data_IF_637450700155
#
_entry.id   IF_637450700155
#
_cell.length_a   1.000
_cell.length_b   1.000
_cell.length_c   1.000
_cell.angle_alpha   90.00
_cell.angle_beta   90.00
_cell.angle_gamma   90.00
#
_symmetry.space_group_name_H-M   'P 1'
#
loop_
_entity.id
_entity.type
_entity.pdbx_description
1 polymer ?
#
# COMPACT_ATOMS: atom_id res chain seq x y z
N UNK A 1 17.39 3.79 18.09
CA UNK A 1 18.40 5.11 18.18
C UNK A 1 17.34 6.46 18.39
N UNK A 2 17.89 7.01 18.80
CA UNK A 2 16.94 8.21 19.14
C UNK A 2 17.64 9.66 18.59
N UNK A 3 16.23 9.83 17.81
CA UNK A 3 16.55 11.25 16.96
C UNK A 3 15.95 11.87 17.63
N UNK A 4 17.09 12.85 18.53
CA UNK A 4 16.90 14.44 19.40
C UNK A 4 17.08 15.11 18.66
N UNK A 5 17.32 15.76 17.03
CA UNK A 5 17.25 16.89 16.24
C UNK A 5 16.42 17.24 15.56
N UNK A 6 14.93 16.71 15.63
CA UNK A 6 13.80 17.25 15.53
C UNK A 6 13.20 18.09 16.55
N UNK A 7 14.02 18.53 16.69
CA UNK A 7 13.94 19.88 18.57
C UNK A 7 13.92 20.67 18.08
N UNK A 8 14.23 21.50 16.56
CA UNK A 8 13.73 22.80 16.26
C UNK A 8 12.79 23.03 15.17
N UNK A 9 11.64 22.07 14.96
CA UNK A 9 10.40 22.05 14.10
C UNK A 9 9.46 21.77 15.76
N UNK A 10 8.44 22.80 15.78
CA UNK A 10 7.53 22.72 16.61
C UNK A 10 6.39 21.49 15.86
N UNK A 11 6.44 20.45 15.70
CA UNK A 11 5.70 19.55 15.33
C UNK A 11 4.05 19.83 16.35
N UNK A 12 3.55 20.98 15.71
CA UNK A 12 1.95 20.57 15.83
C UNK A 12 0.97 20.02 15.34
N UNK A 13 1.34 18.45 14.39
CA UNK A 13 0.46 18.17 14.02
C UNK A 13 1.34 16.31 13.90
N UNK A 14 0.23 15.58 13.45
CA UNK A 14 0.85 14.29 12.85
C UNK A 14 1.29 13.98 11.19
N UNK A 15 2.29 13.84 11.32
CA UNK A 15 3.14 13.92 9.71
C UNK A 15 4.00 12.92 9.42
N UNK A 16 4.57 13.02 8.23
CA UNK A 16 5.57 12.26 8.21
C UNK A 16 6.46 13.32 7.42
N UNK A 17 7.59 12.77 7.81
CA UNK A 17 9.18 13.63 6.88
C UNK A 17 10.54 12.51 6.36
N UNK A 18 10.85 12.81 5.52
CA UNK A 18 12.40 12.20 5.12
C UNK A 18 13.45 12.72 5.56
N UNK A 19 14.17 11.64 6.19
CA UNK A 19 15.40 12.17 6.69
C UNK A 19 16.22 11.38 5.99
N UNK A 20 17.90 12.32 6.11
CA UNK A 20 18.90 11.65 5.09
C UNK A 20 19.48 11.23 6.45
N UNK A 21 20.29 10.03 6.61
CA UNK A 21 20.93 9.34 8.01
C UNK A 21 21.62 9.57 7.69
N UNK A 22 22.59 9.68 6.57
CA UNK A 22 24.26 9.92 5.94
C UNK A 22 24.44 11.25 6.47
N UNK A 23 23.68 12.38 6.32
CA UNK A 23 23.63 13.81 6.95
C UNK A 23 23.12 13.88 8.01
N UNK A 24 23.57 13.29 9.17
CA UNK A 24 23.26 13.94 10.54
C UNK A 24 21.91 13.72 10.90
N UNK A 25 21.04 13.19 10.22
CA UNK A 25 20.04 12.56 9.96
C UNK A 25 18.97 14.20 9.66
N UNK A 26 19.86 14.84 8.93
CA UNK A 26 19.09 16.17 8.10
C UNK A 26 17.54 16.07 7.43
N UNK A 27 16.70 17.14 7.72
CA UNK A 27 15.32 16.76 6.83
C UNK A 27 15.64 16.79 5.51
N UNK A 28 14.98 15.96 4.47
CA UNK A 28 14.88 15.93 2.67
C UNK A 28 13.92 16.49 2.34
N UNK A 29 13.97 16.56 1.10
CA UNK A 29 12.77 17.50 1.06
C UNK A 29 12.49 16.01 -0.36
N UNK A 30 13.48 15.40 -1.14
CA UNK A 30 12.99 14.36 -2.30
C UNK A 30 13.14 13.03 -1.70
N UNK A 31 14.32 12.67 -1.06
CA UNK A 31 14.61 11.25 -0.83
C UNK A 31 15.09 10.76 0.77
N UNK A 32 14.50 9.72 1.38
CA UNK A 32 15.54 9.56 1.99
C UNK A 32 14.42 8.42 3.44
N UNK A 33 15.14 8.09 4.69
CA UNK A 33 14.31 7.22 5.67
C UNK A 33 12.83 8.08 6.09
N UNK A 34 11.61 6.72 5.87
CA UNK A 34 10.78 7.90 6.42
C UNK A 34 10.00 7.72 7.50
N UNK A 35 9.85 8.68 8.86
CA UNK A 35 9.23 9.08 10.25
C UNK A 35 8.28 9.37 10.02
N UNK A 36 7.14 8.99 10.89
CA UNK A 36 6.23 9.29 11.23
C UNK A 36 6.37 9.95 12.45
N UNK A 37 5.72 11.41 12.74
CA UNK A 37 5.99 11.79 13.91
C UNK A 37 4.14 11.83 14.37
N UNK A 38 4.25 11.99 15.61
CA UNK A 38 2.83 12.23 16.56
C UNK A 38 3.07 12.93 17.87
N UNK A 39 2.98 13.94 18.05
CA UNK A 39 2.75 14.64 19.17
C UNK A 39 2.24 14.64 20.26
N UNK A 40 1.28 13.95 19.78
CA UNK A 40 0.20 13.21 20.98
C UNK A 40 0.63 12.18 21.72
N UNK A 41 1.75 11.28 21.51
CA UNK A 41 2.08 9.90 21.56
C UNK A 41 3.45 10.28 22.68
N UNK A 42 3.39 10.27 24.10
CA UNK A 42 4.45 10.56 24.77
C UNK A 42 5.37 10.11 25.07
N UNK A 43 5.94 9.35 24.43
CA UNK A 43 6.91 8.33 24.63
C UNK A 43 8.04 8.24 23.23
N UNK A 44 7.67 8.40 21.91
CA UNK A 44 8.27 8.93 21.08
C UNK A 44 7.75 9.82 20.16
N UNK A 45 8.32 11.38 19.51
CA UNK A 45 7.91 12.16 19.06
C UNK A 45 7.74 11.58 17.61
N UNK A 46 8.71 10.80 17.08
CA UNK A 46 8.79 10.52 15.72
C UNK A 46 9.57 8.79 15.52
N UNK A 47 8.84 7.97 14.76
CA UNK A 47 9.51 6.70 14.82
C UNK A 47 9.60 6.56 12.77
N UNK A 48 10.90 5.69 12.98
CA UNK A 48 10.54 5.29 11.45
C UNK A 48 9.97 3.90 11.27
N UNK A 49 9.72 4.61 10.22
CA UNK A 49 8.83 3.65 9.08
C UNK A 49 9.64 2.25 8.39
N UNK A 50 9.22 1.30 8.37
CA UNK A 50 10.29 0.32 7.82
C UNK A 50 8.72 -0.71 6.82
N UNK A 51 8.19 -0.24 6.51
CA UNK A 51 6.64 -1.46 5.56
C UNK A 51 7.06 -0.73 4.16
N UNK A 52 7.23 -1.54 3.27
CA UNK A 52 6.53 -1.06 1.80
C UNK A 52 5.36 -0.33 1.84
N UNK A 53 5.41 0.68 0.91
CA UNK A 53 4.13 1.19 0.62
C UNK A 53 3.96 2.92 0.13
N UNK A 54 2.94 3.04 0.53
CA UNK A 54 2.19 4.89 0.30
C UNK A 54 1.83 4.66 1.68
N UNK A 55 2.74 6.37 1.68
CA UNK A 55 2.01 7.15 2.59
C UNK A 55 2.15 8.61 2.69
N UNK A 56 0.45 9.05 2.56
CA UNK A 56 -0.05 10.01 2.26
C UNK A 56 -0.76 11.13 2.94
N UNK A 57 0.08 12.02 2.95
CA UNK A 57 -0.82 13.45 3.50
C UNK A 57 -1.63 14.16 3.16
N UNK A 58 -1.66 14.46 1.93
CA UNK A 58 -2.68 14.94 0.97
C UNK A 58 -1.86 14.84 -0.56
N UNK A 59 -2.45 15.35 -1.61
CA UNK A 59 -2.06 15.17 -2.93
C UNK A 59 -1.00 16.03 -3.45
N UNK A 60 -0.18 16.43 -2.64
CA UNK A 60 0.32 17.78 -2.58
C UNK A 60 1.99 17.13 -2.53
N UNK A 61 1.79 15.80 -1.06
CA UNK A 61 2.76 15.11 -0.22
C UNK A 61 2.23 13.89 -0.12
N UNK A 62 3.04 13.18 -0.61
CA UNK A 62 3.27 11.44 -0.95
C UNK A 62 4.37 10.88 -0.92
N UNK A 63 4.01 10.05 0.13
CA UNK A 63 5.71 9.38 0.14
C UNK A 63 5.59 7.79 -0.86
N UNK A 64 6.62 7.53 -1.13
CA UNK A 64 6.50 6.19 -1.96
C UNK A 64 7.90 5.76 -1.62
N UNK A 65 7.64 4.20 -0.66
CA UNK A 65 9.06 3.64 -0.05
C UNK A 65 8.78 1.85 -0.72
N UNK A 66 9.93 1.83 -1.11
CA UNK A 66 10.33 0.62 -2.05
C UNK A 66 11.45 -0.16 -0.79
N UNK A 67 11.27 -1.25 -1.18
CA UNK A 67 12.32 -2.13 -1.56
C UNK A 67 14.13 -1.72 -1.75
N UNK A 68 14.80 -1.00 -0.48
CA UNK A 68 16.36 -0.77 -1.28
C UNK A 68 17.21 -2.16 -0.74
N UNK A 69 18.62 -1.33 -0.79
CA UNK A 69 19.87 -2.38 -0.84
C UNK A 69 19.95 -2.39 1.33
N UNK A 70 19.78 -1.24 1.60
CA UNK A 70 20.10 -0.97 2.79
C UNK A 70 18.71 -0.32 3.45
N UNK A 71 17.93 -1.15 3.24
CA UNK A 71 16.39 -0.74 3.89
C UNK A 71 15.31 -0.38 3.14
N UNK A 72 14.53 0.19 3.39
CA UNK A 72 13.46 1.28 2.69
C UNK A 72 14.24 2.42 2.23
N UNK A 73 13.67 2.53 0.45
CA UNK A 73 14.08 3.74 -0.19
C UNK A 73 12.96 4.64 -0.13
N UNK A 74 12.44 5.34 0.41
CA UNK A 74 11.75 6.57 0.02
C UNK A 74 11.71 7.91 -0.61
N UNK A 75 10.76 7.95 -1.29
CA UNK A 75 11.05 9.12 -1.87
C UNK A 75 9.32 10.41 -1.95
N UNK A 76 9.61 11.58 -2.09
CA UNK A 76 8.26 11.93 -1.66
C UNK A 76 7.82 12.79 -3.27
N UNK A 77 7.00 12.82 -3.76
CA UNK A 77 6.26 13.28 -4.81
C UNK A 77 4.57 13.59 -4.79
N UNK A 78 4.25 14.33 -5.89
CA UNK A 78 2.60 14.90 -5.36
C UNK A 78 1.79 14.20 -6.46
N UNK A 79 0.28 14.42 -7.22
CA UNK A 79 -0.31 13.61 -8.08
C UNK A 79 -0.99 15.30 -8.50
N UNK A 80 -0.56 15.19 -9.82
CA UNK A 80 -1.50 16.58 -10.54
C UNK A 80 -2.38 16.02 -10.83
N UNK A 81 -3.19 17.12 -11.60
CA UNK A 81 -4.63 16.75 -12.38
C UNK A 81 -4.51 15.84 -13.59
N UNK A 82 -3.49 15.67 -14.25
CA UNK A 82 -3.08 14.56 -15.14
C UNK A 82 -3.17 13.12 -14.46
N UNK A 83 -3.01 13.28 -13.82
CA UNK A 83 -2.77 11.43 -12.68
C UNK A 83 -3.85 11.23 -12.59
N UNK A 84 -4.80 11.25 -13.48
CA UNK A 84 -6.46 11.03 -13.27
C UNK A 84 -7.17 9.87 -13.79
N UNK A 85 -5.99 8.67 -14.10
CA UNK A 85 -6.60 7.67 -15.24
C UNK A 85 -5.77 6.38 -13.85
N UNK A 86 -7.12 5.51 -14.24
CA UNK A 86 -6.45 4.02 -13.42
C UNK A 86 -6.87 3.23 -14.86
N UNK A 87 -5.49 2.15 -15.41
CA UNK A 87 -5.39 1.48 -16.58
C UNK A 87 -4.23 0.69 -16.39
N UNK A 88 -4.36 -0.38 -17.22
CA UNK A 88 -2.88 -1.43 -16.88
C UNK A 88 -1.77 -0.79 -16.73
N UNK A 89 -1.08 0.46 -17.20
CA UNK A 89 0.20 0.77 -16.97
C UNK A 89 0.47 1.92 -15.71
N UNK A 90 -1.23 2.07 -15.05
CA UNK A 90 -1.11 2.58 -13.84
C UNK A 90 -1.05 1.87 -12.67
N UNK A 91 -1.47 0.37 -12.95
CA UNK A 91 -1.48 -0.42 -11.22
C UNK A 91 -0.36 -0.25 -10.35
N UNK A 92 -0.91 -0.45 -9.16
CA UNK A 92 0.05 -0.37 -7.92
C UNK A 92 0.69 0.98 -8.06
N UNK A 93 -0.41 2.40 -8.70
CA UNK A 93 0.21 3.58 -8.31
C UNK A 93 -1.28 4.12 -7.91
N UNK A 94 -1.09 5.56 -7.19
CA UNK A 94 -2.31 6.46 -6.77
C UNK A 94 -2.66 7.58 -8.30
N UNK A 95 -3.93 7.99 -7.96
CA UNK A 95 -4.17 8.62 -9.12
C UNK A 95 -5.43 9.43 -8.60
N UNK A 96 -6.00 10.80 -8.98
CA UNK A 96 -6.95 11.54 -8.39
C UNK A 96 -8.40 10.70 -9.55
N UNK A 97 -9.40 10.24 -8.98
CA UNK A 97 -10.45 9.61 -9.05
C UNK A 97 -11.49 11.17 -8.82
N UNK A 98 -12.12 11.41 -9.68
CA UNK A 98 -12.76 12.69 -9.24
C UNK A 98 -12.29 13.58 -8.55
N UNK A 99 -11.50 13.88 -8.43
CA UNK A 99 -10.27 15.22 -7.90
C UNK A 99 -9.73 14.21 -5.85
N UNK A 100 -10.72 12.87 -5.94
CA UNK A 100 -10.26 11.70 -4.82
C UNK A 100 -9.01 11.22 -4.95
N UNK A 101 -8.35 10.73 -3.48
CA UNK A 101 -7.36 10.47 -3.75
C UNK A 101 -7.15 8.79 -4.42
N UNK A 102 -7.00 7.72 -5.58
CA UNK A 102 -7.51 6.56 -5.62
C UNK A 102 -5.76 5.88 -5.95
N UNK A 103 -6.33 4.26 -5.54
CA UNK A 103 -5.39 3.28 -5.69
C UNK A 103 -5.82 2.30 -6.77
N UNK A 104 -4.78 2.56 -7.76
CA UNK A 104 -5.45 1.44 -9.19
C UNK A 104 -4.92 0.16 -8.85
N UNK A 105 -5.54 -0.64 -8.84
CA UNK A 105 -5.79 -2.32 -9.10
C UNK A 105 -6.22 -2.82 -10.31
N UNK A 106 -5.41 -4.17 -10.70
CA UNK A 106 -5.97 -5.09 -11.67
C UNK A 106 -5.53 -6.37 -11.07
N UNK A 107 -6.78 -7.52 -11.55
CA UNK A 107 -6.65 -8.70 -12.06
C UNK A 107 -6.01 -9.10 -13.32
N UNK A 108 -6.58 -8.94 -14.24
CA UNK A 108 -6.37 -9.23 -15.34
C UNK A 108 -6.15 -8.32 -16.68
N UNK A 109 -7.73 -7.90 -17.20
CA UNK A 109 -7.25 -7.21 -18.60
C UNK A 109 -7.84 -5.70 -18.32
N UNK A 110 -8.34 -5.58 -17.25
CA UNK A 110 -9.56 -4.34 -16.51
C UNK A 110 -8.72 -4.18 -15.52
N UNK A 111 -8.47 -2.40 -15.33
CA UNK A 111 -8.19 -2.37 -13.84
C UNK A 111 -9.14 -1.58 -13.16
N UNK A 112 -8.88 -1.55 -11.80
CA UNK A 112 -10.32 -0.78 -11.24
C UNK A 112 -9.70 0.35 -10.03
N UNK A 113 -10.39 0.97 -10.27
CA UNK A 113 -10.03 2.10 -8.93
C UNK A 113 -10.89 2.06 -7.04
N UNK A 114 -10.10 2.05 -6.64
CA UNK A 114 -10.59 2.43 -4.79
C UNK A 114 -10.27 3.63 -4.51
N UNK A 115 -11.27 4.34 -4.34
CA UNK A 115 -11.27 5.82 -3.37
C UNK A 115 -10.55 5.27 -2.19
N UNK A 116 -9.66 6.15 -1.68
CA UNK A 116 -9.01 5.52 -0.55
C UNK A 116 -9.73 6.63 0.61
N UNK A 117 -10.69 5.58 1.33
CA UNK A 117 -11.78 6.09 2.13
C UNK A 117 -11.36 5.04 3.51
N UNK A 118 -12.60 5.69 4.76
CA UNK A 118 -12.23 4.94 5.78
C UNK A 118 -12.91 3.59 5.48
N UNK A 119 -14.15 3.52 4.40
CA UNK A 119 -15.28 2.39 3.98
C UNK A 119 -14.65 1.72 3.15
N UNK A 120 -13.55 1.95 2.71
CA UNK A 120 -12.43 1.00 1.62
C UNK A 120 -11.02 0.38 2.13
N UNK A 121 -11.35 0.29 3.62
CA UNK A 121 -10.71 -0.10 4.35
C UNK A 121 -10.19 -1.95 3.42
N UNK A 122 -8.71 -2.34 3.98
CA UNK A 122 -8.94 -3.85 3.88
C UNK A 122 -7.64 -4.33 3.08
N UNK A 123 -7.72 -5.69 3.04
CA UNK A 123 -6.28 -6.30 2.13
C UNK A 123 -6.78 -6.28 0.35
N UNK A 124 -6.37 -6.32 0.04
CA UNK A 124 -6.27 -6.52 -1.11
C UNK A 124 -5.44 -6.58 -2.07
N UNK A 125 -5.91 -7.42 -3.13
CA UNK A 125 -4.81 -8.31 -4.03
C UNK A 125 -4.17 -7.19 -5.16
N UNK A 126 -3.11 -6.95 -5.48
CA UNK A 126 -2.41 -5.89 -6.19
C UNK A 126 -1.53 -7.68 -7.17
N UNK A 127 -1.77 -6.64 -8.26
CA UNK A 127 -0.84 -7.42 -9.72
C UNK A 127 0.75 -6.01 -9.59
N UNK A 128 1.85 -7.11 -9.79
CA UNK A 128 2.91 -6.76 -9.64
C UNK A 128 3.00 -5.73 -11.38
N UNK A 129 3.37 -4.68 -11.19
CA UNK A 129 3.28 -3.74 -12.18
C UNK A 129 4.90 -3.44 -12.52
N UNK A 130 5.45 -2.75 -13.73
CA UNK A 130 6.55 -2.93 -14.32
C UNK A 130 7.91 -1.96 -13.03
N UNK A 131 6.81 -0.57 -12.04
CA UNK A 131 7.63 -0.32 -11.15
C UNK A 131 8.21 -0.88 -9.61
N UNK A 132 6.85 -2.25 -9.79
CA UNK A 132 6.83 -3.33 -8.42
C UNK A 132 7.52 -2.33 -7.55
N UNK A 133 6.83 -1.41 -6.93
CA UNK A 133 7.28 -0.54 -5.81
C UNK A 133 7.08 -1.67 -4.26
N UNK A 134 6.11 -2.22 -4.53
CA UNK A 134 5.52 -3.78 -3.60
C UNK A 134 7.08 -4.39 -3.04
N UNK A 135 7.84 -4.83 -3.70
CA UNK A 135 9.11 -5.70 -4.12
C UNK A 135 8.52 -6.87 -4.42
N UNK A 136 7.41 -6.96 -5.59
CA UNK A 136 6.80 -8.58 -5.75
C UNK A 136 7.77 -9.44 -6.02
N UNK A 137 7.91 -10.72 -5.73
CA UNK A 137 9.45 -11.19 -6.38
C UNK A 137 9.38 -12.01 -7.58
N UNK A 138 10.22 -11.96 -8.57
CA UNK A 138 10.09 -12.28 -10.17
C UNK A 138 9.45 -13.20 -10.43
N UNK A 139 9.06 -14.22 -9.90
CA UNK A 139 8.67 -15.48 -9.72
C UNK A 139 7.18 -15.65 -9.36
N UNK A 140 6.54 -14.21 -9.03
CA UNK A 140 5.37 -14.08 -8.59
C UNK A 140 4.01 -13.27 -9.32
N UNK A 141 3.42 -13.14 -9.48
CA UNK A 141 2.81 -11.96 -9.99
C UNK A 141 1.87 -10.87 -9.23
N UNK A 142 1.26 -11.58 -7.97
CA UNK A 142 0.75 -10.88 -6.92
C UNK A 142 1.19 -10.37 -5.41
N UNK A 143 0.51 -9.77 -5.20
CA UNK A 143 0.95 -9.37 -3.33
C UNK A 143 -0.27 -9.08 -2.62
N UNK A 144 -0.33 -9.33 -1.30
CA UNK A 144 -1.54 -8.15 -0.47
C UNK A 144 -0.80 -7.04 -0.03
N UNK A 145 -2.18 -5.96 -0.40
CA UNK A 145 -2.10 -4.74 0.65
C UNK A 145 -2.96 -4.19 1.13
N UNK A 146 -1.98 -4.27 2.52
CA UNK A 146 -3.20 -3.55 3.36
C UNK A 146 -3.55 -1.51 3.04
N UNK A 147 -4.89 -1.53 2.75
CA UNK A 147 -5.45 0.03 2.40
C UNK A 147 -6.11 0.18 3.78
N UNK A 148 -5.42 1.55 4.89
CA UNK A 148 -6.22 2.04 5.66
C UNK A 148 -5.93 3.71 5.42
N UNK A 149 -7.12 3.85 4.87
CA UNK A 149 -7.37 5.79 4.54
C UNK A 149 -6.13 5.56 3.34
N UNK A 150 -4.91 6.39 4.19
CA UNK A 150 -3.91 7.41 3.47
C UNK A 150 -2.70 6.38 3.56
N UNK A 151 -2.56 5.31 4.17
CA UNK A 151 -1.49 4.44 4.29
C UNK A 151 -1.76 3.09 3.45
N UNK A 152 -1.37 2.69 3.03
CA UNK A 152 -1.22 1.55 1.82
C UNK A 152 0.23 0.67 1.65
N UNK A 153 0.15 -0.17 2.65
CA UNK A 153 1.38 -1.04 2.85
C UNK A 153 1.81 -2.54 2.34
N UNK A 154 2.31 -3.10 1.91
CA UNK A 154 2.51 -4.80 1.58
C UNK A 154 2.26 -5.39 2.94
N UNK A 155 1.18 -6.42 2.66
CA UNK A 155 1.07 -7.02 4.21
C UNK A 155 1.48 -8.66 3.60
N UNK A 156 2.93 -8.45 3.67
CA UNK A 156 3.90 -9.13 3.83
C UNK A 156 3.76 -10.52 4.89
N UNK A 157 3.01 -10.48 6.08
CA UNK A 157 2.70 -11.30 7.27
C UNK A 157 1.02 -12.00 7.16
N UNK A 158 0.51 -12.00 6.16
CA UNK A 158 -1.27 -11.88 6.29
C UNK A 158 -1.07 -13.35 6.29
N UNK A 159 -2.02 -14.02 7.14
CA UNK A 159 -2.62 -14.97 7.34
C UNK A 159 -3.79 -14.90 8.04
N UNK A 160 -4.67 -16.02 7.16
CA UNK A 160 -5.91 -16.52 7.08
C UNK A 160 -6.16 -17.64 7.79
N UNK A 161 -5.11 -18.52 8.00
CA UNK A 161 -5.02 -19.76 8.30
C UNK A 161 -5.69 -20.85 7.70
N UNK A 162 -5.47 -20.61 6.14
CA UNK A 162 -6.44 -21.18 5.36
C UNK A 162 -4.91 -21.83 4.33
N UNK A 163 -5.54 -22.55 3.59
CA UNK A 163 -4.42 -23.26 2.14
C UNK A 163 -4.37 -22.08 1.27
N UNK A 164 -5.58 -21.36 0.93
CA UNK A 164 -6.00 -20.75 0.02
C UNK A 164 -6.75 -18.87 0.12
N UNK A 165 -5.84 -17.98 -0.42
CA UNK A 165 -7.03 -16.86 -0.48
C UNK A 165 -7.71 -16.68 -1.23
N UNK A 166 -9.07 -15.73 -1.13
CA UNK A 166 -9.54 -15.76 -2.07
C UNK A 166 -9.96 -14.18 -2.35
N UNK A 167 -10.38 -13.78 -3.26
CA UNK A 167 -10.45 -12.22 -3.76
C UNK A 167 -11.57 -11.96 -4.27
N UNK A 168 -12.60 -10.90 -4.33
CA UNK A 168 -13.61 -10.38 -4.98
C UNK A 168 -13.49 -9.89 -6.24
N UNK A 169 -13.63 -10.50 -7.50
CA UNK A 169 -13.79 -9.33 -8.84
C UNK A 169 -14.56 -8.25 -8.23
N UNK A 170 -16.15 -8.63 -7.69
CA UNK A 170 -17.41 -7.92 -7.51
C UNK A 170 -16.74 -6.58 -6.42
N UNK A 171 -16.01 -7.17 -5.73
CA UNK A 171 -15.34 -6.12 -4.35
C UNK A 171 -14.33 -5.78 -5.04
N UNK A 172 -13.59 -4.99 -6.19
CA UNK A 172 -12.21 -4.42 -6.90
C UNK A 172 -11.09 -5.63 -5.93
N UNK A 173 -11.00 -6.54 -6.08
CA UNK A 173 -9.65 -7.43 -5.74
C UNK A 173 -9.54 -7.33 -3.92
N UNK A 174 -10.72 -6.87 -3.15
CA UNK A 174 -10.73 -7.42 -1.74
C UNK A 174 -10.97 -8.33 -1.26
N UNK A 175 -9.67 -8.68 -0.75
CA UNK A 175 -9.83 -10.34 -0.09
C UNK A 175 -11.11 -10.73 0.57
N UNK A 176 -11.20 -12.19 0.45
CA UNK A 176 -12.75 -12.52 0.93
C UNK A 176 -12.05 -12.95 2.43
N UNK A 177 -12.74 -12.76 3.73
CA UNK A 177 -12.23 -12.92 5.55
C UNK A 177 -13.10 -13.92 5.55
N UNK A 178 -12.86 -14.66 6.83
CA UNK A 178 -14.17 -15.54 7.34
C UNK A 178 -15.04 -15.13 7.47
N UNK A 179 -16.07 -15.55 7.70
CA UNK A 179 -17.00 -14.76 7.39
C UNK A 179 -18.14 -14.12 6.71
N UNK A 180 -17.10 -14.09 5.63
CA UNK A 180 -17.64 -13.06 4.33
C UNK A 180 -18.60 -13.75 3.74
N UNK A 181 -19.44 -12.82 2.90
CA UNK A 181 -20.68 -13.85 2.09
C UNK A 181 -19.39 -14.13 0.52
N UNK A 182 -19.00 -15.55 0.36
CA UNK A 182 -18.66 -15.99 -0.64
C UNK A 182 -19.76 -15.42 -1.70
N UNK A 183 -19.14 -15.15 -3.06
CA UNK A 183 -20.14 -15.15 -4.38
C UNK A 183 -20.21 -16.60 -4.79
N UNK A 184 -21.78 -16.58 -4.97
CA UNK A 184 -22.36 -17.78 -5.57
C UNK A 184 -22.53 -18.38 -6.71
N UNK A 185 -22.87 -18.87 -7.77
CA UNK A 185 -23.69 -19.44 -8.56
C UNK A 185 -24.58 -20.20 -8.37
N UNK A 186 -25.75 -19.98 -8.03
CA UNK A 186 -26.58 -21.07 -6.80
C UNK A 186 -26.25 -21.73 -5.54
N UNK A 187 -25.90 -22.95 -5.48
CA UNK A 187 -24.98 -23.78 -4.40
C UNK A 187 -23.90 -23.89 -4.32
N UNK A 188 -23.03 -23.50 -5.58
CA UNK A 188 -21.19 -23.48 -5.57
C UNK A 188 -21.08 -21.93 -5.69
N UNK A 189 -19.51 -22.46 -5.42
CA UNK A 189 -18.73 -20.83 -5.55
C UNK A 189 -19.03 -20.32 -6.97
N UNK A 190 -19.09 -19.17 -6.94
CA UNK A 190 -18.70 -18.74 -8.47
C UNK A 190 -17.12 -18.37 -8.70
N UNK A 191 -16.18 -19.04 -8.92
CA UNK A 191 -15.28 -19.64 -9.94
C UNK A 191 -15.17 -18.19 -10.83
N UNK A 192 -15.76 -17.63 -11.63
CA UNK A 192 -16.28 -16.45 -12.61
C UNK A 192 -15.72 -15.07 -11.80
N UNK A 193 -16.42 -14.99 -10.40
CA UNK A 193 -16.46 -13.98 -9.86
C UNK A 193 -15.13 -13.88 -8.50
N UNK A 194 -14.52 -15.08 -8.28
CA UNK A 194 -13.29 -14.98 -7.34
C UNK A 194 -12.24 -15.34 -8.09
N UNK A 195 -11.19 -14.88 -7.29
CA UNK A 195 -9.81 -15.14 -7.67
C UNK A 195 -9.57 -15.85 -6.39
N UNK A 196 -8.73 -17.28 -7.17
CA UNK A 196 -8.12 -18.18 -5.96
C UNK A 196 -6.95 -17.86 -6.00
N UNK A 197 -5.58 -17.95 -4.69
CA UNK A 197 -4.70 -18.00 -5.01
C UNK A 197 -3.96 -18.94 -3.92
N UNK A 198 -2.67 -19.66 -4.33
CA UNK A 198 -2.08 -20.72 -2.72
C UNK A 198 -1.14 -19.61 -1.98
N UNK A 199 -1.46 -19.76 -0.62
CA UNK A 199 -0.54 -18.93 0.28
C UNK A 199 0.37 -19.89 0.87
N UNK A 200 1.39 -19.55 0.82
CA UNK A 200 2.56 -20.58 1.75
C UNK A 200 3.44 -18.82 2.07
N UNK A 201 3.37 -19.10 4.15
CA UNK A 201 3.99 -17.92 4.73
C UNK A 201 3.50 -16.95 4.19
N UNK A 202 2.34 -16.28 3.72
CA UNK A 202 1.77 -14.81 3.60
C UNK A 202 2.20 -14.78 1.90
N UNK A 203 2.94 -15.76 1.50
CA UNK A 203 3.22 -15.47 -0.12
C UNK A 203 2.45 -16.05 -1.46
N UNK A 204 1.84 -15.51 -1.89
CA UNK A 204 0.95 -15.88 -3.22
C UNK A 204 1.33 -16.50 -4.35
N UNK A 205 0.82 -17.41 -4.37
CA UNK A 205 0.82 -18.29 -6.45
C UNK A 205 -0.01 -18.64 -6.95
N UNK A 206 -0.07 -18.28 -7.99
CA UNK A 206 -1.40 -18.69 -8.91
C UNK A 206 -1.34 -20.33 -8.84
N UNK A 207 -2.49 -20.56 -9.27
CA UNK A 207 -3.16 -21.77 -9.41
C UNK A 207 -3.45 -21.62 -10.88
N UNK A 208 -2.39 -22.81 -11.18
CA UNK A 208 -2.56 -22.73 -12.45
C UNK A 208 -1.60 -22.05 -13.64
#
# INVERSE_FOLDING_TARGET
MYIYYVHLLRICEKTYYLVNKAENYALSEEEGALFYCDPENAKEVCSEIFDVGYYIVDKETIYSCKAGSNGLDCSRGELTDQDNTCATATVGKLFLNQSKLALCLNYDTAAYAIDLTPTTSGNYLIKKDSSNLFGIPGDRDYAIVSVKEKVITINADYTNNLKYVYASKDAKMKLLEKGDTCPKNGSALDETKILELDCVNSRLYNKY
#
